data_IF_572674921196
#
_entry.id   IF_572674921196
#
_cell.length_a   1.000
_cell.length_b   1.000
_cell.length_c   1.000
_cell.angle_alpha   90.00
_cell.angle_beta   90.00
_cell.angle_gamma   90.00
#
_symmetry.space_group_name_H-M   'P 1'
#
loop_
_entity.id
_entity.type
_entity.pdbx_description
1 polymer ?
#
# COMPACT_ATOMS: atom_id res chain seq x y z
N UNK A 1 25.65 -8.35 11.49
CA UNK A 1 24.58 -9.84 11.45
C UNK A 1 23.21 -9.44 11.63
N UNK A 2 22.57 -9.39 10.39
CA UNK A 2 21.52 -9.13 10.10
C UNK A 2 20.30 -10.17 10.98
N UNK A 3 19.52 -9.63 11.45
CA UNK A 3 18.43 -10.65 12.47
C UNK A 3 17.73 -11.41 11.45
N UNK A 4 18.20 -12.60 11.04
CA UNK A 4 17.33 -13.16 9.76
C UNK A 4 15.73 -13.37 10.39
N UNK A 5 15.39 -13.88 11.66
CA UNK A 5 14.01 -13.97 12.03
C UNK A 5 13.05 -12.66 11.77
N UNK A 6 13.60 -11.35 11.54
CA UNK A 6 12.82 -10.24 10.92
C UNK A 6 12.61 -10.27 9.54
N UNK A 7 13.50 -10.93 8.94
CA UNK A 7 13.04 -11.02 7.67
C UNK A 7 12.07 -11.89 7.03
N UNK A 8 12.39 -13.20 7.67
CA UNK A 8 11.18 -14.21 7.42
C UNK A 8 9.87 -13.47 8.09
N UNK A 9 9.44 -13.08 8.88
CA UNK A 9 7.74 -12.85 9.13
C UNK A 9 7.51 -11.90 8.19
N UNK A 10 8.29 -10.99 7.61
CA UNK A 10 7.81 -10.08 6.99
C UNK A 10 6.83 -10.48 5.33
N UNK A 11 7.84 -11.42 5.10
CA UNK A 11 7.55 -12.82 3.57
C UNK A 11 6.37 -13.35 3.94
N UNK A 12 6.68 -13.93 5.06
CA UNK A 12 5.16 -14.79 5.08
C UNK A 12 3.76 -13.81 5.54
N UNK A 13 4.20 -13.12 6.23
CA UNK A 13 3.01 -11.87 6.08
C UNK A 13 2.58 -11.30 4.95
N UNK A 14 3.52 -11.29 4.18
CA UNK A 14 3.47 -10.48 2.54
C UNK A 14 2.89 -11.36 1.84
N UNK A 15 2.96 -12.61 1.42
CA UNK A 15 2.36 -13.91 1.04
C UNK A 15 1.05 -13.99 1.41
N UNK A 16 0.99 -14.04 2.94
CA UNK A 16 -0.49 -14.61 3.57
C UNK A 16 -1.41 -13.60 2.94
N UNK A 17 -1.05 -12.28 3.25
CA UNK A 17 -1.69 -11.24 2.56
C UNK A 17 -2.27 -10.91 1.49
N UNK A 18 -1.03 -11.14 0.40
CA UNK A 18 -1.39 -11.40 -1.23
C UNK A 18 -2.23 -12.14 -1.39
N UNK A 19 -2.36 -13.17 -0.56
CA UNK A 19 -3.43 -14.70 -0.46
C UNK A 19 -5.25 -14.11 -0.49
N UNK A 20 -4.72 -13.34 0.86
CA UNK A 20 -6.50 -13.08 1.62
C UNK A 20 -7.07 -11.59 1.25
N UNK A 21 -6.02 -11.11 0.22
CA UNK A 21 -6.51 -9.61 -0.08
C UNK A 21 -7.35 -10.19 -1.55
N UNK A 22 -6.26 -11.18 -2.16
CA UNK A 22 -7.01 -11.75 -3.79
C UNK A 22 -8.62 -12.34 -3.32
N UNK A 23 -8.20 -13.03 -2.03
CA UNK A 23 -9.88 -14.33 -1.90
C UNK A 23 -11.15 -12.93 -1.24
N UNK A 24 -10.59 -12.06 -0.92
CA UNK A 24 -11.27 -10.93 -0.26
C UNK A 24 -12.17 -10.39 -1.35
N UNK A 25 -11.16 -9.75 -2.02
CA UNK A 25 -11.91 -9.33 -3.65
C UNK A 25 -12.55 -10.04 -4.95
N UNK A 26 -12.32 -11.10 -4.95
CA UNK A 26 -13.22 -12.43 -5.61
C UNK A 26 -14.39 -12.94 -4.74
N UNK A 27 -14.58 -12.78 -3.78
CA UNK A 27 -15.95 -12.99 -2.86
C UNK A 27 -16.75 -11.74 -2.85
N UNK A 28 -16.58 -10.31 -3.82
CA UNK A 28 -17.11 -9.23 -3.83
C UNK A 28 -18.48 -9.51 -4.77
N UNK A 29 -19.31 -9.20 -4.45
CA UNK A 29 -20.83 -9.16 -5.01
C UNK A 29 -20.40 -8.61 -6.57
N UNK A 30 -21.12 -9.36 -7.41
CA UNK A 30 -20.83 -8.57 -8.28
C UNK A 30 -21.48 -6.79 -8.87
N UNK A 31 -22.45 -6.30 -8.00
CA UNK A 31 -22.95 -4.66 -8.14
C UNK A 31 -21.52 -4.25 -6.99
N UNK A 32 -20.58 -4.70 -6.18
CA UNK A 32 -19.27 -4.13 -5.95
C UNK A 32 -18.33 -4.27 -6.79
N UNK A 33 -18.62 -5.16 -7.41
CA UNK A 33 -17.11 -5.52 -8.35
C UNK A 33 -17.09 -4.38 -9.77
N UNK A 34 -18.70 -4.12 -10.03
CA UNK A 34 -19.07 -3.21 -11.14
C UNK A 34 -19.24 -1.64 -10.62
N UNK A 35 -19.26 -1.28 -9.28
CA UNK A 35 -18.70 -0.07 -8.78
C UNK A 35 -16.98 0.31 -8.81
N UNK A 36 -16.30 -0.92 -8.38
CA UNK A 36 -14.87 -0.78 -8.48
C UNK A 36 -14.18 -0.68 -10.06
N UNK A 37 -15.04 -1.32 -11.59
CA UNK A 37 -14.69 -1.35 -12.63
C UNK A 37 -14.83 -0.04 -13.50
N UNK A 38 -16.08 0.89 -12.64
CA UNK A 38 -16.13 1.92 -13.30
C UNK A 38 -15.76 3.03 -13.84
N UNK A 39 -14.21 3.27 -13.10
CA UNK A 39 -13.84 4.48 -13.22
C UNK A 39 -11.94 4.14 -13.87
N UNK A 40 -11.96 3.00 -14.43
CA UNK A 40 -10.55 3.12 -15.22
C UNK A 40 -10.92 2.44 -16.52
N UNK A 41 -12.39 3.25 -17.66
CA UNK A 41 -12.73 2.50 -18.81
C UNK A 41 -12.50 1.09 -18.75
N UNK A 42 -12.49 0.36 -17.92
CA UNK A 42 -12.32 -1.26 -18.38
C UNK A 42 -13.54 -1.96 -18.34
N UNK A 43 -13.85 -2.67 -19.57
CA UNK A 43 -15.54 -3.09 -19.37
C UNK A 43 -15.90 -4.09 -18.42
N UNK A 44 -14.52 -4.60 -17.73
CA UNK A 44 -14.60 -6.19 -17.37
C UNK A 44 -14.20 -5.50 -15.80
N UNK A 45 -14.38 -6.00 -14.19
CA UNK A 45 -14.03 -6.23 -13.25
C UNK A 45 -12.14 -6.49 -13.26
N UNK A 46 -11.58 -6.48 -12.92
CA UNK A 46 -10.26 -6.55 -13.12
C UNK A 46 -9.30 -6.15 -11.35
N UNK A 47 -9.14 -7.24 -10.57
CA UNK A 47 -8.86 -6.22 -9.20
C UNK A 47 -7.21 -6.26 -9.33
N UNK A 48 -6.57 -6.32 -10.13
CA UNK A 48 -5.25 -6.02 -9.93
C UNK A 48 -4.74 -4.51 -10.05
N UNK A 49 -5.55 -3.42 -10.12
CA UNK A 49 -5.47 -2.35 -9.91
C UNK A 49 -5.93 -1.45 -8.81
N UNK A 50 -6.18 -2.35 -7.89
CA UNK A 50 -6.83 -2.07 -6.52
C UNK A 50 -6.16 -2.96 -5.28
N UNK A 51 -4.97 -3.64 -5.55
CA UNK A 51 -4.32 -4.78 -5.03
C UNK A 51 -3.66 -4.17 -4.41
N UNK A 52 -3.46 -3.94 -2.51
CA UNK A 52 -3.03 -2.86 -1.81
C UNK A 52 -1.59 -3.70 -0.98
N UNK A 53 -1.59 -5.28 -1.59
CA UNK A 53 -0.35 -5.96 -0.69
C UNK A 53 1.29 -5.53 -1.04
N UNK A 54 1.42 -4.64 -2.64
CA UNK A 54 2.66 -3.92 -2.13
C UNK A 54 2.89 -2.63 -1.77
N UNK A 55 2.13 -1.58 -1.37
CA UNK A 55 2.29 -0.66 -0.72
C UNK A 55 2.47 -1.21 0.49
N UNK A 56 1.62 -2.37 1.34
CA UNK A 56 1.58 -2.52 2.63
C UNK A 56 3.09 -2.99 2.79
N UNK A 57 3.78 -3.71 1.57
CA UNK A 57 5.12 -4.70 1.91
C UNK A 57 5.82 -3.32 1.92
N UNK A 58 5.67 -1.93 1.06
CA UNK A 58 6.70 -1.40 0.96
C UNK A 58 6.80 -0.17 3.13
N UNK A 59 5.81 -0.54 3.34
CA UNK A 59 5.49 -0.28 5.11
C UNK A 59 6.48 -0.84 5.65
N UNK A 60 6.01 -2.25 5.30
CA UNK A 60 6.93 -3.31 6.34
C UNK A 60 8.08 -3.25 6.23
N UNK A 61 8.67 -2.95 5.63
CA UNK A 61 10.29 -2.94 4.91
C UNK A 61 10.89 -1.60 4.75
N UNK A 62 9.82 -0.95 5.97
CA UNK A 62 10.35 0.80 5.81
C UNK A 62 10.76 1.75 4.73
N UNK A 63 10.62 1.41 3.80
CA UNK A 63 10.60 2.34 2.42
C UNK A 63 9.66 3.28 2.07
N UNK A 64 8.31 2.55 2.86
CA UNK A 64 7.16 3.83 2.52
C UNK A 64 6.57 4.37 4.76
N UNK A 65 6.60 5.32 5.14
CA UNK A 65 6.09 5.99 6.34
C UNK A 65 4.66 4.97 7.19
N UNK A 66 3.92 5.09 5.49
CA UNK A 66 2.51 4.77 6.04
C UNK A 66 1.94 4.11 4.37
N UNK A 67 1.48 3.53 4.47
CA UNK A 67 -0.05 3.01 3.58
C UNK A 67 -1.39 3.72 4.27
N UNK A 68 -1.96 4.29 3.05
CA UNK A 68 -3.48 4.88 3.27
C UNK A 68 -4.07 3.71 2.46
N UNK A 69 -4.97 3.20 3.50
CA UNK A 69 -6.09 2.76 2.55
C UNK A 69 -7.78 3.00 2.05
N UNK A 70 -7.79 3.29 1.11
CA UNK A 70 -8.90 4.46 1.01
C UNK A 70 -9.88 4.49 -0.49
N UNK A 71 -10.65 4.50 -0.73
CA UNK A 71 -11.21 4.55 -2.08
C UNK A 71 -12.65 5.33 -1.76
N UNK A 72 -12.21 6.62 -2.96
CA UNK A 72 -13.30 7.58 -2.62
C UNK A 72 -14.85 7.12 -3.21
N UNK A 73 -15.38 6.03 -3.65
CA UNK A 73 -16.75 5.78 -3.81
C UNK A 73 -17.21 4.18 -3.02
N UNK A 74 -16.51 3.38 -2.74
CA UNK A 74 -16.73 2.21 -1.95
C UNK A 74 -15.95 2.23 -0.96
N UNK A 75 -16.40 3.04 0.29
CA UNK A 75 -15.83 3.05 1.81
C UNK A 75 -15.84 1.78 2.25
N UNK A 76 -16.89 0.86 1.78
CA UNK A 76 -17.18 -0.50 2.41
C UNK A 76 -15.86 -1.89 2.02
N UNK A 77 -15.42 -1.75 0.81
CA UNK A 77 -14.25 -2.24 0.29
C UNK A 77 -13.14 -2.45 1.36
N UNK A 78 -12.72 -1.05 1.51
CA UNK A 78 -11.64 -0.57 2.42
C UNK A 78 -11.97 -1.58 3.73
N UNK A 79 -12.50 -1.09 4.20
CA UNK A 79 -13.00 -1.73 5.39
C UNK A 79 -12.92 -2.91 5.83
N UNK A 80 -13.70 -3.75 4.63
CA UNK A 80 -13.76 -5.25 4.67
C UNK A 80 -12.61 -5.83 4.54
N UNK A 81 -11.61 -4.86 3.32
CA UNK A 81 -10.08 -5.29 3.11
C UNK A 81 -9.68 -5.65 4.63
N UNK A 82 -9.83 -4.47 5.08
CA UNK A 82 -8.88 -4.69 6.44
C UNK A 82 -9.35 -5.63 7.65
N UNK A 83 -10.50 -5.81 7.85
CA UNK A 83 -11.41 -6.85 8.56
C UNK A 83 -11.03 -8.30 7.80
N UNK A 84 -11.04 -8.69 7.00
CA UNK A 84 -11.05 -9.96 6.56
C UNK A 84 -9.50 -10.35 6.05
N UNK A 85 -8.69 -9.32 5.84
CA UNK A 85 -7.04 -10.04 5.52
C UNK A 85 -6.10 -8.72 6.38
N UNK A 86 -6.47 -7.94 6.42
CA UNK A 86 -5.15 -7.10 7.07
C UNK A 86 -4.94 -7.50 8.67
N UNK A 87 -6.31 -7.02 9.41
CA UNK A 87 -6.36 -7.64 11.07
C UNK A 87 -6.06 -8.81 11.37
N UNK A 88 -6.26 -9.63 10.81
CA UNK A 88 -6.27 -11.08 11.09
C UNK A 88 -4.60 -11.52 11.18
N UNK A 89 -4.24 -11.17 10.15
CA UNK A 89 -2.54 -11.04 9.87
C UNK A 89 -2.16 -9.85 10.79
N UNK A 90 -2.36 -8.89 11.01
CA UNK A 90 -1.99 -8.20 12.17
C UNK A 90 -1.44 -8.47 13.30
N UNK A 91 -2.65 -9.47 14.12
CA UNK A 91 -2.70 -10.28 14.94
C UNK A 91 -1.84 -10.99 15.01
N UNK A 92 -1.62 -11.81 14.13
CA UNK A 92 -1.50 -13.23 13.90
C UNK A 92 0.32 -12.77 14.39
N UNK A 93 0.77 -12.08 13.54
CA UNK A 93 2.02 -11.52 13.36
C UNK A 93 2.58 -10.63 14.25
N UNK A 94 1.76 -10.06 15.46
CA UNK A 94 1.79 -9.64 16.25
C UNK A 94 2.44 -7.68 16.20
N UNK A 95 1.87 -7.68 14.81
CA UNK A 95 2.72 -6.06 13.84
C UNK A 95 3.07 -5.04 15.45
N UNK A 96 2.03 -4.77 16.19
CA UNK A 96 1.86 -3.61 17.02
C UNK A 96 3.08 -3.59 18.06
N UNK A 97 3.66 -4.97 18.29
CA UNK A 97 5.28 -5.40 18.73
C UNK A 97 6.16 -4.87 18.18
N UNK A 98 6.04 -5.19 16.72
CA UNK A 98 7.01 -4.70 15.71
C UNK A 98 7.21 -2.91 15.48
N UNK A 99 6.64 -2.71 16.16
CA UNK A 99 6.27 -1.33 16.01
C UNK A 99 5.45 -0.76 14.92
N UNK A 100 4.48 -1.23 13.98
CA UNK A 100 3.48 -0.74 13.78
C UNK A 100 2.33 -0.67 14.21
N UNK A 101 1.17 0.14 13.63
CA UNK A 101 -0.01 0.53 13.76
C UNK A 101 -0.94 0.73 12.65
N UNK A 102 -1.97 0.24 12.98
CA UNK A 102 -2.94 -0.03 12.14
C UNK A 102 -4.51 0.71 12.96
N UNK A 103 -4.95 1.89 12.14
CA UNK A 103 -6.66 2.57 12.52
C UNK A 103 -7.20 3.77 11.45
N UNK A 104 -8.20 3.47 11.67
CA UNK A 104 -9.21 4.01 11.00
C UNK A 104 -8.83 5.83 11.02
N UNK A 105 -9.37 6.60 9.97
CA UNK A 105 -9.68 7.75 10.03
C UNK A 105 -10.46 8.68 10.67
N UNK A 106 -10.56 9.65 11.89
CA UNK A 106 -11.72 9.28 12.76
C UNK A 106 -12.64 10.76 11.75
N UNK A 107 -11.61 11.46 10.77
CA UNK A 107 -12.50 12.88 10.22
C UNK A 107 -12.60 12.65 8.69
N UNK A 108 -13.05 12.54 7.74
CA UNK A 108 -12.73 13.08 6.24
C UNK A 108 -11.88 13.53 5.78
N UNK A 109 -10.62 13.27 6.05
CA UNK A 109 -9.18 14.62 5.67
C UNK A 109 -9.94 15.25 4.32
N UNK A 110 -10.52 14.67 3.45
CA UNK A 110 -11.15 15.30 2.02
C UNK A 110 -12.42 14.41 1.76
N UNK A 111 -13.05 14.52 0.95
CA UNK A 111 -14.43 13.36 0.58
C UNK A 111 -13.22 12.23 0.15
N UNK A 112 -12.22 12.64 -0.98
CA UNK A 112 -11.95 11.22 -1.06
C UNK A 112 -11.42 9.87 -0.46
N UNK A 113 -11.30 10.38 1.24
CA UNK A 113 -10.13 9.43 1.71
C UNK A 113 -11.50 9.14 2.88
N UNK A 114 -12.62 9.20 3.03
CA UNK A 114 -13.73 8.77 4.07
C UNK A 114 -13.40 7.32 4.53
N UNK A 115 -13.51 7.15 5.76
CA UNK A 115 -13.63 5.86 6.58
C UNK A 115 -12.32 4.95 5.90
N UNK A 116 -11.10 5.78 5.37
CA UNK A 116 -10.15 5.38 5.22
C UNK A 116 -9.21 4.41 6.34
N UNK A 117 -8.28 4.02 5.91
CA UNK A 117 -7.51 3.10 7.23
C UNK A 117 -6.22 3.59 7.12
N UNK A 118 -5.08 3.41 7.81
CA UNK A 118 -4.03 3.74 8.12
C UNK A 118 -3.21 2.57 8.37
N UNK A 119 -2.28 2.18 7.92
CA UNK A 119 -1.07 1.51 8.10
C UNK A 119 0.06 1.87 7.77
N UNK A 120 0.65 2.15 9.77
CA UNK A 120 2.53 2.98 9.35
C UNK A 120 2.81 2.04 10.51
N UNK A 121 4.57 2.48 10.28
CA UNK A 121 5.50 2.01 10.81
C UNK A 121 5.88 3.14 12.39
N UNK A 122 6.06 2.87 13.22
CA UNK A 122 6.04 3.81 14.11
C UNK A 122 7.74 3.78 14.05
N UNK A 123 8.53 3.28 13.71
CA UNK A 123 9.84 3.29 13.60
C UNK A 123 10.47 4.09 12.66
N UNK A 124 9.89 4.71 11.77
CA UNK A 124 10.33 5.52 10.68
C UNK A 124 10.46 6.81 10.89
N UNK A 125 11.19 7.40 10.18
CA UNK A 125 11.56 9.00 10.90
C UNK A 125 10.86 9.90 10.79
N UNK A 126 9.68 9.85 9.56
CA UNK A 126 8.47 10.59 8.99
C UNK A 126 7.39 9.84 10.00
N UNK A 127 7.53 9.56 10.63
CA UNK A 127 5.93 8.89 11.93
C UNK A 127 5.09 10.02 12.60
N UNK A 128 6.15 11.08 13.15
CA UNK A 128 5.63 11.91 13.67
C UNK A 128 4.78 12.88 12.68
N UNK A 129 5.04 13.00 11.36
CA UNK A 129 4.68 13.40 10.37
C UNK A 129 3.14 13.18 9.45
N UNK A 130 3.29 11.70 9.48
CA UNK A 130 2.19 10.98 9.41
C UNK A 130 0.77 11.10 10.64
N UNK A 131 1.79 11.06 11.86
CA UNK A 131 0.43 11.37 12.61
C UNK A 131 -0.01 12.54 12.71
N UNK A 132 0.85 13.49 12.56
CA UNK A 132 0.09 14.90 12.67
C UNK A 132 -0.99 15.52 11.11
N UNK A 133 -0.46 14.42 10.14
CA UNK A 133 -1.43 14.87 9.14
C UNK A 133 -2.27 14.09 9.07
N UNK A 134 -2.37 12.72 9.65
CA UNK A 134 -3.70 11.87 9.90
C UNK A 134 -4.73 11.46 10.59
N UNK A 135 -3.96 12.40 12.04
CA UNK A 135 -5.16 12.74 13.09
C UNK A 135 -5.44 13.67 13.54
N UNK A 136 -4.86 14.75 12.72
CA UNK A 136 -5.22 16.40 12.99
C UNK A 136 -6.75 16.29 12.78
N UNK A 137 -7.26 17.03 13.19
CA UNK A 137 -9.18 17.10 13.19
C UNK A 137 -9.44 18.32 12.26
N UNK A 138 -8.32 19.35 11.48
CA UNK A 138 -8.83 20.58 10.93
C UNK A 138 -9.77 19.94 9.56
N UNK A 139 -10.19 20.71 8.90
CA UNK A 139 -10.99 20.36 8.08
C UNK A 139 -10.68 20.76 6.42
N UNK A 140 -9.32 21.30 6.32
CA UNK A 140 -8.30 21.07 5.03
C UNK A 140 -6.87 20.59 5.40
N UNK A 141 -6.49 19.90 4.50
CA UNK A 141 -5.29 19.46 5.18
C UNK A 141 -4.65 19.83 4.20
N UNK A 142 -3.24 20.23 3.14
CA UNK A 142 -2.64 20.27 1.97
C UNK A 142 -2.42 18.68 1.59
N UNK A 143 -2.66 19.13 0.10
CA UNK A 143 -2.51 17.51 -0.69
C UNK A 143 -0.86 17.84 -0.92
N UNK A 144 0.20 18.12 -0.91
CA UNK A 144 1.27 18.05 -0.17
C UNK A 144 1.82 17.76 0.81
N UNK A 145 1.17 17.87 1.94
CA UNK A 145 1.60 16.87 3.18
C UNK A 145 1.18 15.78 3.46
N UNK A 146 0.03 15.48 2.83
CA UNK A 146 -0.64 14.02 2.34
C UNK A 146 0.10 13.21 1.76
N UNK A 147 1.06 13.22 0.66
CA UNK A 147 2.75 12.97 -0.13
C UNK A 147 3.41 13.04 0.57
N UNK A 148 4.04 13.63 1.27
CA UNK A 148 5.17 13.60 2.29
C UNK A 148 5.01 12.94 3.37
N UNK A 149 3.83 12.93 3.90
CA UNK A 149 3.29 11.89 5.31
C UNK A 149 3.23 10.12 4.20
N UNK A 150 3.04 10.29 3.51
CA UNK A 150 2.56 8.70 2.52
C UNK A 150 4.39 8.86 1.66
N UNK A 151 4.89 9.02 2.38
CA UNK A 151 6.73 9.47 1.47
C UNK A 151 6.80 8.99 0.21
N UNK A 152 5.89 10.42 -0.64
CA UNK A 152 5.27 10.66 -2.04
C UNK A 152 6.74 11.50 -2.02
N UNK A 153 7.88 11.30 -3.32
CA UNK A 153 8.74 12.01 -3.19
C UNK A 153 8.32 13.52 -4.09
N UNK A 154 8.65 14.79 -3.41
CA UNK A 154 8.33 15.85 -3.66
C UNK A 154 9.08 16.27 -4.35
N UNK A 155 8.75 17.48 -5.46
CA UNK A 155 7.40 18.15 -5.71
C UNK A 155 6.96 17.05 -6.72
N UNK A 156 5.26 16.76 -6.14
CA UNK A 156 4.59 15.89 -7.46
C UNK A 156 4.48 16.48 -8.73
N UNK A 157 4.13 15.52 -9.37
CA UNK A 157 3.48 16.03 -11.15
C UNK A 157 3.16 15.11 -11.85
N UNK A 158 3.30 15.27 -13.56
CA UNK A 158 2.61 14.71 -14.18
C UNK A 158 2.89 13.31 -14.63
N UNK A 159 3.71 12.78 -14.20
CA UNK A 159 4.44 11.83 -14.58
C UNK A 159 3.85 10.51 -13.45
N UNK A 160 3.80 8.85 -13.53
CA UNK A 160 2.96 8.00 -12.66
C UNK A 160 4.58 7.14 -12.79
N UNK A 161 5.28 6.47 -11.63
CA UNK A 161 6.63 5.58 -11.51
C UNK A 161 5.46 4.10 -10.92
N UNK A 162 5.82 3.28 -11.48
CA UNK A 162 5.14 1.87 -11.18
C UNK A 162 6.08 0.86 -11.44
N UNK A 163 6.14 0.33 -9.94
CA UNK A 163 7.05 -1.26 -9.73
C UNK A 163 5.83 -1.94 -10.35
N UNK A 164 5.93 -3.04 -11.11
CA UNK A 164 4.78 -4.01 -11.44
C UNK A 164 5.26 -5.53 -11.01
N UNK A 165 4.31 -6.09 -10.47
CA UNK A 165 4.32 -7.62 -9.67
C UNK A 165 4.23 -8.04 -11.25
N UNK A 166 5.21 -8.83 -11.97
CA UNK A 166 5.10 -9.56 -13.18
C UNK A 166 4.57 -11.09 -13.20
N UNK A 167 5.09 -11.26 -12.15
CA UNK A 167 4.83 -12.87 -11.65
C UNK A 167 3.27 -12.73 -11.31
N UNK A 168 2.18 -11.88 -10.54
CA UNK A 168 1.14 -11.84 -10.12
C UNK A 168 0.73 -11.45 -11.67
N UNK A 169 0.78 -10.80 -12.20
CA UNK A 169 0.02 -10.75 -13.54
C UNK A 169 0.23 -12.06 -14.68
N UNK A 170 1.20 -12.47 -14.65
CA UNK A 170 1.80 -13.91 -15.39
C UNK A 170 0.67 -15.37 -14.62
N UNK A 171 0.75 -14.90 -13.33
CA UNK A 171 0.15 -16.17 -12.79
C UNK A 171 -1.19 -16.11 -12.66
N UNK A 172 -1.77 -15.02 -12.52
CA UNK A 172 -3.36 -14.70 -12.23
C UNK A 172 -4.02 -14.16 -14.28
N UNK A 173 -3.26 -14.27 -14.74
CA UNK A 173 -3.79 -13.30 -16.26
C UNK A 173 -4.48 -12.26 -16.03
N UNK A 174 -3.52 -11.21 -15.16
CA UNK A 174 -4.28 -10.28 -15.24
C UNK A 174 -3.42 -8.91 -16.33
N UNK A 175 -3.71 -7.68 -16.32
CA UNK A 175 -2.98 -6.57 -17.17
C UNK A 175 -1.34 -6.03 -16.58
N UNK A 176 -1.57 -5.68 -15.03
CA UNK A 176 -0.20 -5.24 -14.58
C UNK A 176 -0.90 -5.19 -13.16
N UNK A 177 -0.25 -5.87 -12.15
CA UNK A 177 -0.27 -5.48 -10.86
C UNK A 177 0.84 -4.24 -10.23
N UNK A 178 0.68 -3.02 -10.24
CA UNK A 178 1.15 -2.28 -9.32
C UNK A 178 1.44 -2.64 -8.27
N UNK A 179 2.73 -2.68 -7.43
CA UNK A 179 2.95 -3.04 -6.23
C UNK A 179 3.37 -1.85 -5.26
N UNK A 180 4.33 -0.60 -6.06
CA UNK A 180 4.19 0.80 -5.51
C UNK A 180 3.60 1.57 -6.55
N UNK A 181 2.94 3.06 -6.66
CA UNK A 181 3.08 3.88 -7.18
C UNK A 181 3.93 4.67 -6.91
N UNK A 182 4.44 5.72 -7.73
CA UNK A 182 4.82 7.31 -6.99
C UNK A 182 4.40 8.32 -8.10
N UNK A 183 4.19 9.30 -8.01
CA UNK A 183 4.08 10.55 -8.62
C UNK A 183 4.74 11.33 -8.42
N UNK A 184 5.45 11.91 -9.74
CA UNK A 184 6.10 12.71 -9.65
C UNK A 184 6.35 13.81 -10.73
N UNK A 185 7.21 15.14 -9.91
CA UNK A 185 7.38 16.26 -10.81
C UNK A 185 8.22 16.13 -12.50
N UNK A 186 7.88 16.84 -13.18
CA UNK A 186 8.38 17.10 -14.42
C UNK A 186 9.87 17.48 -14.11
N UNK A 187 10.36 18.09 -13.21
CA UNK A 187 11.52 18.84 -12.86
C UNK A 187 12.23 17.46 -11.85
N UNK A 188 13.33 16.98 -12.59
CA UNK A 188 14.15 16.83 -11.93
C UNK A 188 14.63 15.25 -11.43
N UNK A 189 16.15 14.60 -12.41
CA UNK A 189 16.65 13.52 -12.08
C UNK A 189 17.14 13.18 -10.88
N UNK A 190 17.08 13.90 -10.00
CA UNK A 190 16.97 13.82 -8.77
C UNK A 190 16.14 13.30 -8.11
N UNK A 191 15.05 13.24 -8.71
CA UNK A 191 13.67 12.61 -8.15
C UNK A 191 13.74 11.56 -8.37
N UNK A 192 13.55 10.90 -10.04
CA UNK A 192 13.64 9.26 -10.64
C UNK A 192 14.68 8.75 -10.15
N UNK A 193 16.30 9.40 -9.60
CA UNK A 193 17.08 8.47 -8.80
C UNK A 193 16.95 7.92 -7.50
N UNK A 194 16.21 8.80 -6.80
CA UNK A 194 15.35 8.15 -5.39
C UNK A 194 14.14 7.63 -5.66
N UNK A 195 13.23 7.51 -6.40
CA UNK A 195 12.66 6.67 -6.93
C UNK A 195 12.94 5.10 -7.18
N UNK A 196 14.00 5.20 -8.59
CA UNK A 196 14.53 4.25 -8.68
C UNK A 196 15.37 3.68 -7.40
N UNK A 197 16.46 4.04 -6.65
CA UNK A 197 16.66 3.87 -5.66
C UNK A 197 15.80 3.41 -4.48
N UNK A 198 14.43 3.64 -4.21
CA UNK A 198 13.57 2.89 -3.38
C UNK A 198 13.09 1.81 -4.19
N UNK A 199 13.18 1.71 -5.28
CA UNK A 199 12.73 0.61 -6.49
C UNK A 199 13.69 -0.70 -6.54
N UNK A 200 14.78 -0.27 -6.37
CA UNK A 200 16.12 -1.17 -6.36
C UNK A 200 15.87 -1.87 -5.14
N UNK A 201 15.84 -0.74 -4.00
CA UNK A 201 15.61 -1.58 -2.44
C UNK A 201 14.97 -2.40 -1.99
N UNK A 202 13.32 -1.75 -2.91
CA UNK A 202 12.44 -3.07 -3.37
C UNK A 202 12.69 -4.35 -3.72
N UNK A 203 13.17 -3.46 -4.89
CA UNK A 203 13.23 -5.03 -6.22
C UNK A 203 14.63 -6.19 -5.50
N UNK A 204 15.71 -5.39 -5.07
CA UNK A 204 16.69 -6.35 -3.94
C UNK A 204 15.70 -7.16 -3.02
N UNK A 205 15.13 -6.71 -1.93
CA UNK A 205 14.32 -7.13 -1.15
C UNK A 205 13.72 -8.61 -1.52
N UNK A 206 13.13 -7.71 -2.44
CA UNK A 206 12.18 -9.14 -2.78
C UNK A 206 12.80 -10.22 -3.83
N UNK A 207 13.84 -9.83 -4.71
CA UNK A 207 14.66 -10.91 -5.21
C UNK A 207 15.17 -11.63 -3.76
N UNK A 208 15.98 -11.06 -3.31
CA UNK A 208 16.43 -11.85 -1.61
C UNK A 208 15.38 -13.08 -0.99
N UNK A 209 14.62 -12.12 -1.10
CA UNK A 209 13.33 -12.87 -0.53
C UNK A 209 12.65 -14.01 -1.39
N UNK A 210 12.22 -14.18 -2.46
CA UNK A 210 11.91 -14.78 -3.29
C UNK A 210 12.49 -16.07 -3.91
N UNK A 211 14.00 -15.96 -3.51
CA UNK A 211 14.99 -17.01 -3.72
C UNK A 211 15.02 -17.98 -2.43
N UNK A 212 13.91 -17.63 -1.40
CA UNK A 212 13.90 -18.36 0.06
C UNK A 212 12.46 -19.41 -0.30
N UNK A 213 11.13 -18.52 -0.57
CA UNK A 213 10.51 -19.31 -0.64
C UNK A 213 10.04 -20.68 -1.76
N UNK A 214 11.41 -20.96 -2.34
CA UNK A 214 11.16 -21.90 -3.42
C UNK A 214 11.97 -23.10 -3.00
N UNK A 215 12.22 -23.45 -1.76
CA UNK A 215 12.57 -24.62 -0.98
C UNK A 215 11.84 -24.74 0.28
#
# INVERSE_FOLDING_TARGET
MADNGIVDFKIAFFHKFKSLEWEYLQALSNDKKKLLSHKRRLKNYDPCHILEYGEIFATLCGIKPCTLLAHYIMHEYVTGLVEKALKPLFDEFQLEKEGFELWKLKSPMTQLYRDGWIFTNKKHEKYSLVKQVFTTTSSYMDTIDIGRALGYPLPYGKYTIEYIDDTESKERNTCCVPMIEYNVGAASEENFTIILFHLDEYATLWEKNRQKSDY
#
